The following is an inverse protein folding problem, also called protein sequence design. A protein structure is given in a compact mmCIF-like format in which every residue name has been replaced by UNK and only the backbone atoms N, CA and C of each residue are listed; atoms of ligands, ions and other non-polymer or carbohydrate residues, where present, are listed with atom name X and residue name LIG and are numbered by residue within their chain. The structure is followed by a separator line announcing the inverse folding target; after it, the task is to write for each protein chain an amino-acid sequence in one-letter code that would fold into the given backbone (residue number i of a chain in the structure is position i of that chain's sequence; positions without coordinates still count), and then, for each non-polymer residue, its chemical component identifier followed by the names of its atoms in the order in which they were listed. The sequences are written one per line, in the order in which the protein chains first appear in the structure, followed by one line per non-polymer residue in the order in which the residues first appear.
data_IF_403816795508
#
_entry.id   IF_403816795508
#
_cell.length_a   1.000
_cell.length_b   1.000
_cell.length_c   1.000
_cell.angle_alpha   90.00
_cell.angle_beta   90.00
_cell.angle_gamma   90.00
#
_symmetry.space_group_name_H-M   'P 1'
#
loop_
_entity.id
_entity.type
_entity.pdbx_description
1 polymer ?
#
# COMPACT_ATOMS: atom_id res chain seq x y z
N UNK A 1 -23.15 -25.78 30.29
CA UNK A 1 -22.47 -24.81 29.14
C UNK A 1 -23.81 -24.98 28.26
N UNK A 2 -24.28 -23.13 28.22
CA UNK A 2 -25.17 -23.20 26.72
C UNK A 2 -24.25 -22.22 25.69
N UNK A 3 -24.32 -22.87 24.94
CA UNK A 3 -23.60 -22.35 23.50
C UNK A 3 -24.13 -20.80 23.23
N UNK A 4 -23.56 -19.77 23.78
CA UNK A 4 -24.26 -18.32 23.04
C UNK A 4 -24.41 -18.50 22.01
N UNK A 5 -25.84 -18.78 21.71
CA UNK A 5 -26.47 -18.65 20.25
C UNK A 5 -26.44 -17.05 19.91
N UNK A 6 -25.08 -16.87 18.55
CA UNK A 6 -24.62 -16.29 18.21
C UNK A 6 -25.83 -15.65 16.98
N UNK A 7 -26.75 -14.84 17.40
CA UNK A 7 -28.49 -14.45 16.15
C UNK A 7 -27.38 -13.99 14.98
N UNK A 8 -27.66 -14.36 13.96
CA UNK A 8 -27.24 -14.01 12.42
C UNK A 8 -27.02 -12.25 12.11
N UNK A 9 -28.14 -11.62 12.84
CA UNK A 9 -27.78 -10.38 12.79
C UNK A 9 -26.68 -9.99 13.53
N UNK A 10 -26.22 -10.50 15.15
CA UNK A 10 -25.38 -9.60 15.00
C UNK A 10 -23.60 -10.36 14.60
N UNK A 11 -23.37 -10.73 13.33
CA UNK A 11 -22.50 -10.83 12.23
C UNK A 11 -22.28 -10.00 11.82
N UNK A 12 -23.48 -9.11 11.40
CA UNK A 12 -23.33 -7.78 10.45
C UNK A 12 -22.99 -6.53 11.12
N UNK A 13 -22.65 -6.46 12.96
CA UNK A 13 -23.28 -5.49 13.37
C UNK A 13 -22.28 -4.82 13.11
N UNK A 14 -20.27 -5.24 12.87
CA UNK A 14 -19.60 -3.96 13.10
C UNK A 14 -19.99 -3.03 11.18
N UNK A 15 -20.68 -3.25 10.49
CA UNK A 15 -20.82 -3.12 9.38
C UNK A 15 -21.93 -1.69 9.52
N UNK A 16 -23.02 -1.91 10.66
CA UNK A 16 -24.06 -1.02 11.25
C UNK A 16 -23.06 0.63 11.70
N UNK A 17 -21.41 0.37 11.73
CA UNK A 17 -20.79 1.78 12.67
C UNK A 17 -19.92 2.53 11.12
N UNK A 18 -20.76 3.83 10.72
CA UNK A 18 -20.31 4.57 9.44
C UNK A 18 -18.69 4.32 9.83
N UNK A 19 -18.30 4.71 10.93
CA UNK A 19 -16.99 5.03 10.76
C UNK A 19 -15.43 3.70 10.49
N UNK A 20 -16.53 2.39 10.95
CA UNK A 20 -16.26 0.85 10.70
C UNK A 20 -16.25 0.78 9.06
N UNK A 21 -17.43 1.24 8.79
CA UNK A 21 -17.14 0.96 6.65
C UNK A 21 -16.43 1.89 6.03
N UNK A 22 -16.22 3.16 6.55
CA UNK A 22 -15.22 4.18 5.81
C UNK A 22 -13.84 4.05 5.91
N UNK A 23 -13.55 2.85 7.12
CA UNK A 23 -11.85 2.40 7.17
C UNK A 23 -11.93 1.27 6.32
N UNK A 24 -12.97 0.11 6.49
CA UNK A 24 -12.67 -0.77 5.67
C UNK A 24 -13.07 -0.35 4.02
N UNK A 25 -13.59 0.37 3.63
CA UNK A 25 -13.94 0.75 2.17
C UNK A 25 -12.35 1.41 1.68
N UNK A 26 -11.64 2.39 2.61
CA UNK A 26 -10.63 2.93 2.25
C UNK A 26 -9.61 1.72 2.25
N UNK A 27 -9.11 0.90 3.40
CA UNK A 27 -8.53 0.17 3.16
C UNK A 27 -8.27 -1.14 1.93
N UNK A 28 -9.70 -1.25 1.76
CA UNK A 28 -10.39 -2.33 0.51
C UNK A 28 -9.68 -1.29 -0.68
N UNK A 29 -10.09 -0.27 -0.95
CA UNK A 29 -9.92 0.25 -2.01
C UNK A 29 -8.13 0.81 -2.08
N UNK A 30 -7.38 1.20 -1.27
CA UNK A 30 -6.00 1.46 -1.31
C UNK A 30 -5.34 -0.09 -1.75
N UNK A 31 -5.51 -0.90 -0.89
CA UNK A 31 -4.84 -1.87 -1.04
C UNK A 31 -5.05 -2.77 -2.56
N UNK A 32 -6.34 -2.47 -2.92
CA UNK A 32 -6.57 -3.01 -4.38
C UNK A 32 -5.72 -1.91 -5.60
N UNK A 33 -5.37 -0.48 -5.47
CA UNK A 33 -4.76 0.22 -6.10
C UNK A 33 -3.45 0.00 -5.73
N UNK A 34 -3.11 -0.46 -4.78
CA UNK A 34 -1.48 -1.32 -4.66
C UNK A 34 -1.38 -2.42 -5.29
N UNK A 35 -2.00 -3.45 -5.36
CA UNK A 35 -2.01 -3.97 -6.28
C UNK A 35 -2.00 -3.94 -7.95
N UNK A 36 -2.79 -3.34 -8.21
CA UNK A 36 -2.78 -2.55 -9.86
C UNK A 36 -0.99 -1.79 -10.27
N UNK A 37 -0.89 -0.80 -8.94
CA UNK A 37 0.23 -0.78 -9.37
C UNK A 37 1.43 -1.07 -9.21
N UNK A 38 1.49 -2.30 -8.61
CA UNK A 38 2.67 -2.73 -8.63
C UNK A 38 2.43 -3.93 -9.69
N UNK A 39 1.22 -4.45 -10.34
CA UNK A 39 1.66 -4.97 -11.36
C UNK A 39 2.00 -4.36 -12.80
N UNK A 40 1.33 -3.15 -13.10
CA UNK A 40 2.16 -1.92 -14.02
C UNK A 40 3.37 -1.57 -14.07
N UNK A 41 3.72 -1.49 -12.65
CA UNK A 41 5.20 -1.01 -12.31
C UNK A 41 6.13 -2.14 -12.66
N UNK A 42 5.59 -3.16 -12.42
CA UNK A 42 6.27 -4.14 -12.98
C UNK A 42 6.32 -4.51 -14.52
N UNK A 43 5.37 -4.25 -15.25
CA UNK A 43 5.37 -4.03 -16.64
C UNK A 43 6.22 -3.34 -16.98
N UNK A 44 5.99 -2.17 -16.49
CA UNK A 44 6.52 -0.96 -16.79
C UNK A 44 8.23 -1.52 -17.00
N UNK A 45 9.04 -1.69 -15.83
CA UNK A 45 10.24 -1.96 -15.64
C UNK A 45 11.09 -2.82 -16.92
N UNK A 46 9.82 -3.97 -16.71
CA UNK A 46 10.22 -4.88 -17.92
C UNK A 46 10.42 -4.61 -19.57
N UNK A 47 9.12 -3.82 -19.58
CA UNK A 47 9.12 -2.99 -20.71
C UNK A 47 10.80 -2.84 -21.17
N UNK A 48 11.05 -1.49 -20.30
CA UNK A 48 12.18 -0.72 -19.98
C UNK A 48 13.61 -1.78 -20.29
N UNK A 49 13.59 -2.49 -19.33
CA UNK A 49 15.05 -2.76 -19.40
C UNK A 49 15.18 -4.26 -19.62
N UNK A 50 14.16 -4.99 -20.13
CA UNK A 50 14.17 -6.05 -20.79
C UNK A 50 14.91 -7.36 -19.84
N UNK A 51 15.25 -7.11 -18.55
CA UNK A 51 16.10 -8.07 -18.07
C UNK A 51 15.15 -8.53 -16.43
N UNK A 52 15.09 -9.39 -16.62
CA UNK A 52 14.33 -10.09 -15.25
C UNK A 52 15.15 -9.55 -13.91
N UNK A 53 16.23 -9.59 -13.68
CA UNK A 53 16.34 -9.55 -12.79
C UNK A 53 16.73 -7.97 -12.05
N UNK A 54 16.16 -6.80 -13.25
CA UNK A 54 15.46 -6.24 -12.36
C UNK A 54 13.96 -6.05 -11.99
N UNK A 55 13.61 -7.41 -12.37
CA UNK A 55 11.98 -7.59 -11.90
C UNK A 55 11.75 -7.31 -10.05
N UNK A 56 13.27 -8.81 -10.03
CA UNK A 56 13.85 -9.23 -9.15
C UNK A 56 14.20 -7.85 -7.89
N UNK A 57 14.65 -6.57 -8.36
CA UNK A 57 15.56 -5.79 -7.63
C UNK A 57 13.54 -4.67 -7.15
N UNK A 58 13.31 -4.77 -7.99
CA UNK A 58 11.60 -4.44 -8.12
C UNK A 58 11.05 -5.18 -6.59
N UNK A 59 10.83 -5.94 -6.58
CA UNK A 59 10.23 -6.91 -5.57
C UNK A 59 11.10 -6.45 -4.09
N UNK A 60 12.62 -6.78 -4.66
CA UNK A 60 13.49 -6.06 -2.91
C UNK A 60 13.06 -4.78 -2.52
N UNK A 61 12.97 -3.57 -3.64
CA UNK A 61 12.69 -2.28 -3.24
C UNK A 61 11.41 -2.01 -2.73
N UNK A 62 10.38 -3.01 -2.90
CA UNK A 62 9.38 -2.73 -2.09
C UNK A 62 9.48 -3.33 -0.63
N UNK A 63 9.97 -4.46 -0.53
CA UNK A 63 10.01 -4.94 0.65
C UNK A 63 10.93 -4.72 1.75
N UNK A 64 12.14 -4.56 1.38
CA UNK A 64 13.33 -3.88 2.20
C UNK A 64 12.49 -3.01 3.22
N UNK A 65 12.53 -1.62 2.41
CA UNK A 65 11.84 -0.69 3.61
C UNK A 65 10.99 -0.86 4.63
N UNK A 66 10.31 -1.73 3.89
CA UNK A 66 8.78 -2.12 5.03
C UNK A 66 9.37 -2.86 5.73
N UNK A 67 10.28 -3.82 5.60
CA UNK A 67 10.86 -4.87 6.86
C UNK A 67 11.65 -3.99 7.65
N UNK A 68 12.75 -2.98 7.30
CA UNK A 68 13.21 -2.45 8.11
C UNK A 68 12.33 -1.20 9.01
N UNK A 69 11.29 -0.81 8.53
CA UNK A 69 10.42 0.43 9.14
C UNK A 69 9.57 -0.68 9.73
N UNK A 70 9.43 -1.69 9.71
CA UNK A 70 8.13 -2.86 10.47
C UNK A 70 7.96 -2.21 12.44
N UNK A 71 9.48 -2.58 13.04
CA UNK A 71 10.32 -2.54 14.06
C UNK A 71 9.53 -0.66 14.37
N UNK A 72 10.14 0.35 13.89
CA UNK A 72 10.09 1.77 13.89
C UNK A 72 8.08 2.17 14.26
N UNK A 73 7.82 1.70 12.85
CA UNK A 73 6.11 2.05 13.16
C UNK A 73 5.53 1.85 14.04
N UNK A 74 5.37 0.32 14.68
CA UNK A 74 4.46 0.43 16.36
C UNK A 74 5.19 1.41 17.06
N UNK A 75 6.04 1.61 17.44
CA UNK A 75 6.06 2.56 18.26
C UNK A 75 5.64 4.15 17.93
N UNK A 76 5.92 4.02 16.81
CA UNK A 76 5.06 5.43 16.40
C UNK A 76 3.97 5.74 16.12
N UNK A 77 3.50 4.54 15.94
CA UNK A 77 1.64 4.11 16.00
C UNK A 77 0.75 4.60 17.10
N UNK A 78 1.84 3.93 18.06
CA UNK A 78 1.39 4.21 19.76
C UNK A 78 1.51 5.87 20.10
N UNK A 79 2.68 6.04 19.97
CA UNK A 79 2.62 7.65 20.78
C UNK A 79 2.12 8.63 20.06
N UNK A 80 1.73 8.23 18.65
CA UNK A 80 1.18 9.82 17.41
C UNK A 80 -0.33 9.15 17.39
N UNK A 81 -0.41 8.34 17.34
CA UNK A 81 -2.31 7.72 17.35
C UNK A 81 -2.32 7.40 15.77
N UNK A 82 -2.66 6.43 16.06
CA UNK A 82 -2.99 5.62 14.86
C UNK A 82 -3.75 5.62 13.57
N UNK A 83 -4.88 6.67 13.37
CA UNK A 83 -5.26 7.47 12.84
C UNK A 83 -5.01 8.43 11.83
N UNK A 84 -4.05 8.98 12.32
CA UNK A 84 -2.89 10.27 11.88
C UNK A 84 -2.29 9.46 11.44
N UNK A 85 -1.12 8.63 11.52
CA UNK A 85 -0.13 7.80 10.99
C UNK A 85 -0.64 6.80 9.99
N UNK A 86 -1.95 6.02 9.62
CA UNK A 86 -2.93 5.89 9.01
C UNK A 86 -3.21 6.79 7.79
N UNK A 87 -3.62 7.92 7.82
CA UNK A 87 -3.91 9.03 7.51
C UNK A 87 -2.66 9.58 6.19
N UNK A 88 -1.40 9.59 7.05
CA UNK A 88 -0.28 10.11 6.33
C UNK A 88 0.23 9.23 5.56
N UNK A 89 0.26 8.09 5.93
CA UNK A 89 0.54 6.60 5.23
C UNK A 89 -0.07 6.66 4.00
N UNK A 90 -1.31 6.87 3.85
CA UNK A 90 -1.91 6.67 2.79
C UNK A 90 -1.72 7.96 1.05
N UNK A 91 -1.53 9.39 2.38
CA UNK A 91 -1.42 10.47 1.54
C UNK A 91 0.27 10.53 0.86
N UNK A 92 1.29 9.88 1.49
CA UNK A 92 2.38 9.52 1.08
C UNK A 92 2.38 8.13 -0.11
N UNK A 93 1.51 7.48 0.06
CA UNK A 93 1.55 6.28 -1.30
C UNK A 93 0.57 7.03 -2.35
N UNK A 94 -0.08 7.96 -2.66
CA UNK A 94 -0.90 8.25 -3.14
C UNK A 94 0.07 9.70 -4.30
N UNK A 95 0.53 10.10 -3.27
CA UNK A 95 2.03 10.83 -3.61
C UNK A 95 2.86 9.80 -4.45
N UNK A 96 3.11 9.04 -4.10
CA UNK A 96 4.21 7.80 -4.79
C UNK A 96 3.41 7.28 -6.03
N UNK A 97 2.22 6.98 -6.35
CA UNK A 97 1.74 6.57 -7.23
C UNK A 97 1.32 7.57 -8.38
N UNK A 98 1.36 8.89 -7.83
CA UNK A 98 1.04 10.10 -8.76
C UNK A 98 2.41 10.65 -9.50
N UNK A 99 3.31 10.10 -8.54
CA UNK A 99 4.62 10.46 -9.27
C UNK A 99 5.02 9.32 -10.28
N UNK A 100 5.03 8.31 -10.25
CA UNK A 100 4.97 7.07 -10.85
C UNK A 100 4.04 7.34 -12.50
N UNK A 101 2.49 8.11 -11.66
CA UNK A 101 2.18 7.72 -13.02
C UNK A 101 2.64 9.34 -13.89
N UNK A 102 3.24 9.93 -13.04
CA UNK A 102 4.03 11.20 -13.97
C UNK A 102 5.26 11.02 -14.59
N UNK A 103 6.15 10.29 -14.13
CA UNK A 103 7.19 9.39 -14.93
C UNK A 103 6.75 8.41 -16.06
N UNK A 104 5.67 7.92 -15.76
CA UNK A 104 5.36 7.08 -17.20
C UNK A 104 4.40 8.29 -18.10
N UNK A 105 4.00 8.73 -17.84
CA UNK A 105 3.26 10.19 -19.12
C UNK A 105 4.60 10.85 -19.40
N UNK A 106 5.51 11.40 -18.85
CA UNK A 106 6.87 12.10 -19.37
C UNK A 106 7.31 11.05 -20.07
N UNK A 107 7.52 9.81 -20.33
CA UNK A 107 8.38 9.16 -20.85
C UNK A 107 9.64 9.10 -20.12
N UNK A 108 9.89 9.48 -19.10
CA UNK A 108 11.06 9.25 -18.48
C UNK A 108 11.40 7.78 -17.93
N UNK A 109 11.93 7.36 -18.64
CA UNK A 109 11.96 5.88 -19.11
C UNK A 109 13.71 5.58 -18.14
N UNK A 110 13.62 6.17 -17.32
CA UNK A 110 14.73 5.59 -16.48
C UNK A 110 14.73 4.85 -15.22
N UNK A 111 15.56 3.64 -15.27
CA UNK A 111 14.92 2.54 -13.98
C UNK A 111 15.39 3.24 -12.32
N UNK A 112 16.32 4.26 -12.59
CA UNK A 112 16.74 4.71 -11.15
C UNK A 112 15.24 5.43 -10.24
N UNK A 113 14.27 6.51 -11.40
CA UNK A 113 13.76 7.13 -10.51
C UNK A 113 12.31 6.41 -10.17
N UNK A 114 12.37 5.65 -11.15
CA UNK A 114 11.19 4.57 -10.25
C UNK A 114 11.49 3.48 -9.21
N UNK A 115 12.55 3.36 -8.78
CA UNK A 115 13.59 2.70 -8.11
C UNK A 115 13.16 3.78 -6.77
N UNK A 116 13.75 5.03 -6.24
CA UNK A 116 13.73 6.09 -5.78
C UNK A 116 12.15 6.01 -5.48
N UNK A 117 10.85 5.99 -6.06
CA UNK A 117 9.59 6.06 -5.69
C UNK A 117 9.36 5.09 -5.17
N UNK A 118 9.52 3.50 -5.57
CA UNK A 118 9.11 2.55 -4.43
C UNK A 118 9.75 1.74 -4.05
N UNK A 119 11.04 2.62 -3.57
CA UNK A 119 11.91 3.04 -1.96
C UNK A 119 10.80 3.54 -1.09
N UNK A 120 9.82 4.52 -1.43
CA UNK A 120 8.82 5.36 -0.69
C UNK A 120 7.70 4.80 -0.36
N UNK A 121 7.29 3.90 -1.53
CA UNK A 121 5.62 3.50 -1.48
C UNK A 121 5.67 2.53 -0.32
#
# INVERSE_FOLDING_TARGET
MTAEQISPDQRYAAFRHRSFLSYWAARFLTTFATMIVSVAVGWQMYDLTRDPLDLGLVGIVQFLPSLLLVLVTGVVADRFGRRLIMALAVVVEAMCALALLFLALRGISGPLPIFCVLAMF
#
